data_IF_827345990402
#
_entry.id   IF_827345990402
#
_cell.length_a   1.000
_cell.length_b   1.000
_cell.length_c   1.000
_cell.angle_alpha   90.00
_cell.angle_beta   90.00
_cell.angle_gamma   90.00
#
_symmetry.space_group_name_H-M   'P 1'
#
loop_
_entity.id
_entity.type
_entity.pdbx_description
1 polymer ?
#
# COMPACT_ATOMS: atom_id res chain seq x y z
N UNK A 1 -8.26 -9.87 -24.97
CA UNK A 1 -7.61 -9.71 -23.66
C UNK A 1 -8.74 -8.91 -22.48
N UNK A 2 -8.65 -9.52 -21.75
CA UNK A 2 -10.30 -9.22 -20.92
C UNK A 2 -9.24 -8.63 -19.86
N UNK A 3 -10.09 -8.04 -18.68
CA UNK A 3 -9.53 -7.52 -17.47
C UNK A 3 -8.93 -8.29 -16.62
N UNK A 4 -9.50 -9.90 -16.67
CA UNK A 4 -9.25 -10.96 -15.96
C UNK A 4 -7.32 -11.45 -16.87
N UNK A 5 -7.41 -11.35 -18.02
CA UNK A 5 -6.22 -11.87 -18.68
C UNK A 5 -5.17 -10.89 -18.36
N UNK A 6 -5.23 -9.54 -18.07
CA UNK A 6 -4.74 -8.65 -18.04
C UNK A 6 -4.19 -9.09 -16.19
N UNK A 7 -4.99 -9.30 -14.82
CA UNK A 7 -5.12 -9.60 -13.91
C UNK A 7 -3.63 -11.02 -13.59
N UNK A 8 -3.88 -12.19 -14.80
CA UNK A 8 -2.99 -13.24 -14.40
C UNK A 8 -1.64 -12.45 -14.77
N UNK A 9 -1.39 -11.84 -15.53
CA UNK A 9 -0.12 -11.10 -15.84
C UNK A 9 0.59 -10.08 -14.79
N UNK A 10 -0.10 -9.29 -14.23
CA UNK A 10 0.06 -8.37 -13.05
C UNK A 10 1.07 -8.77 -12.30
N UNK A 11 2.31 -7.60 -12.19
CA UNK A 11 3.22 -8.00 -11.01
C UNK A 11 2.94 -7.32 -9.81
N UNK A 12 2.07 -6.13 -10.11
CA UNK A 12 1.90 -5.12 -8.83
C UNK A 12 0.56 -4.53 -9.32
N UNK A 13 0.04 -4.15 -7.62
CA UNK A 13 -1.79 -3.58 -7.43
C UNK A 13 -1.34 -2.03 -6.89
N UNK A 14 -1.62 -1.12 -7.00
CA UNK A 14 -1.63 -0.25 -5.97
C UNK A 14 -3.41 0.27 -5.91
N UNK A 15 -2.91 0.43 -4.25
CA UNK A 15 -4.18 0.25 -3.75
C UNK A 15 -4.19 1.98 -2.88
N UNK A 16 -5.09 3.30 -3.38
CA UNK A 16 -5.27 4.63 -3.36
C UNK A 16 -6.36 4.67 -2.11
N UNK A 17 -6.32 5.70 -1.19
CA UNK A 17 -6.84 6.39 -0.49
C UNK A 17 -8.47 6.46 -0.91
N UNK A 18 -9.51 6.60 -0.18
CA UNK A 18 -11.21 6.32 -0.74
C UNK A 18 -10.91 7.82 -1.04
N UNK A 19 -12.01 8.29 -2.33
CA UNK A 19 -11.77 9.92 -2.52
C UNK A 19 -10.50 10.31 -3.22
N UNK A 20 -9.41 9.85 -3.38
CA UNK A 20 -7.89 10.07 -4.06
C UNK A 20 -8.29 10.31 -6.06
N UNK A 21 -7.94 11.52 -6.23
CA UNK A 21 -7.78 11.68 -7.60
C UNK A 21 -6.13 11.32 -8.01
N UNK A 22 -6.25 11.19 -9.52
CA UNK A 22 -4.92 11.60 -10.41
C UNK A 22 -4.42 12.48 -10.52
N UNK A 23 -5.01 13.60 -9.94
CA UNK A 23 -4.64 15.25 -9.58
C UNK A 23 -3.66 15.50 -8.53
N UNK A 24 -4.00 14.16 -7.18
CA UNK A 24 -4.18 14.71 -5.84
C UNK A 24 -2.70 14.23 -5.71
N UNK A 25 -1.59 15.18 -5.44
CA UNK A 25 -0.09 14.95 -5.53
C UNK A 25 0.56 14.56 -4.25
N UNK A 26 -0.30 14.17 -3.17
CA UNK A 26 0.03 14.10 -1.78
C UNK A 26 -0.68 12.29 -1.40
N UNK A 27 -1.35 11.84 -2.50
CA UNK A 27 -1.95 9.98 -2.64
C UNK A 27 -0.66 9.15 -2.62
N UNK A 28 0.86 9.64 -3.10
CA UNK A 28 1.55 8.98 -2.87
C UNK A 28 2.18 8.65 -1.25
N UNK A 29 1.60 9.08 -0.69
CA UNK A 29 2.22 8.86 0.91
C UNK A 29 1.48 8.23 1.21
N UNK A 30 0.25 7.73 1.19
CA UNK A 30 -0.92 6.76 1.28
C UNK A 30 -0.96 5.25 0.58
N UNK A 31 -0.62 5.37 -0.50
CA UNK A 31 -0.39 4.26 -1.57
C UNK A 31 -0.30 3.27 -1.11
N UNK A 32 -0.49 2.14 -0.87
CA UNK A 32 0.08 0.56 -0.75
C UNK A 32 -0.11 -0.10 -1.99
N UNK A 33 0.95 -0.92 -1.89
CA UNK A 33 1.32 -1.76 -3.62
C UNK A 33 1.93 -2.58 -2.79
N UNK A 34 1.14 -3.64 -3.57
CA UNK A 34 0.97 -5.20 -3.50
C UNK A 34 1.50 -6.23 -4.60
N UNK A 35 2.87 -6.38 -3.97
CA UNK A 35 3.76 -6.70 -5.32
C UNK A 35 4.43 -8.05 -5.53
N UNK A 36 4.44 -8.84 -6.41
CA UNK A 36 5.18 -10.03 -6.52
C UNK A 36 6.27 -10.50 -6.36
N UNK A 37 6.99 -11.35 -5.70
CA UNK A 37 7.82 -11.75 -5.18
C UNK A 37 7.85 -13.21 -5.66
N UNK A 38 8.82 -14.36 -5.07
CA UNK A 38 8.96 -15.46 -5.92
C UNK A 38 7.98 -16.19 -5.18
N UNK A 39 8.01 -17.65 -5.65
CA UNK A 39 7.57 -18.40 -5.30
C UNK A 39 6.11 -18.31 -4.85
N UNK A 40 5.03 -17.50 -6.31
CA UNK A 40 3.70 -17.18 -6.12
C UNK A 40 3.15 -15.92 -4.81
N UNK A 41 4.19 -15.39 -3.58
CA UNK A 41 3.96 -14.81 -2.71
C UNK A 41 3.92 -13.35 -3.07
N UNK A 42 3.41 -12.56 -2.41
CA UNK A 42 3.61 -11.16 -2.46
C UNK A 42 3.26 -10.72 -1.37
N UNK A 43 4.21 -9.31 -1.14
CA UNK A 43 4.21 -8.11 -0.38
C UNK A 43 3.26 -7.26 -0.38
N UNK A 44 3.24 -6.75 0.81
CA UNK A 44 2.48 -5.32 0.74
C UNK A 44 3.35 -4.20 1.54
N UNK A 45 3.39 -3.29 0.51
CA UNK A 45 4.55 -2.15 0.69
C UNK A 45 3.87 -0.96 0.70
N UNK A 46 4.52 -0.22 1.82
CA UNK A 46 3.87 1.41 1.87
C UNK A 46 5.42 2.02 2.59
N UNK A 47 5.44 2.91 1.47
CA UNK A 47 6.68 3.84 2.10
C UNK A 47 8.43 3.36 2.44
N UNK A 48 8.38 2.03 1.44
CA UNK A 48 9.80 1.38 1.37
C UNK A 48 9.58 -0.04 2.49
N UNK A 49 8.27 -0.10 3.46
CA UNK A 49 8.24 -1.14 4.17
C UNK A 49 7.14 -1.86 4.04
N UNK A 50 7.56 -3.22 4.10
CA UNK A 50 6.75 -4.17 3.75
C UNK A 50 5.94 -4.93 5.74
N UNK A 51 4.20 -5.10 5.05
CA UNK A 51 3.73 -5.24 6.21
C UNK A 51 4.15 -6.86 6.51
N UNK A 52 4.06 -6.95 8.25
CA UNK A 52 4.20 -8.38 8.47
C UNK A 52 2.73 -8.73 9.24
N UNK A 53 3.01 -9.69 8.63
CA UNK A 53 0.78 -10.04 8.73
C UNK A 53 1.12 -10.76 10.52
N UNK A 54 2.00 -11.35 10.96
CA UNK A 54 2.39 -11.62 12.42
C UNK A 54 2.28 -10.66 12.99
N UNK A 55 3.12 -9.98 13.29
CA UNK A 55 3.22 -8.25 13.87
C UNK A 55 2.26 -7.44 14.04
N UNK A 56 1.71 -7.71 12.63
CA UNK A 56 0.49 -6.60 12.20
C UNK A 56 0.94 -5.22 12.18
N UNK A 57 2.14 -5.24 11.93
CA UNK A 57 2.87 -3.47 11.58
C UNK A 57 3.80 -3.80 10.50
N UNK A 58 4.31 -2.58 10.28
CA UNK A 58 5.28 -2.20 8.78
C UNK A 58 6.78 -1.94 9.10
N UNK A 59 7.50 -3.02 8.84
CA UNK A 59 8.80 -3.36 8.99
C UNK A 59 9.46 -2.82 7.75
N UNK A 60 10.86 -2.32 8.21
CA UNK A 60 12.13 -2.02 7.10
C UNK A 60 12.30 -2.88 6.11
N UNK A 61 12.40 -2.75 4.98
CA UNK A 61 12.97 -3.70 4.32
C UNK A 61 14.34 -4.31 4.37
N UNK A 62 14.71 -5.66 5.13
CA UNK A 62 16.24 -5.66 5.32
C UNK A 62 17.03 -5.78 4.09
N UNK A 63 18.58 -5.51 3.82
CA UNK A 63 19.26 -5.38 3.33
C UNK A 63 19.47 -6.86 3.05
N UNK A 64 19.66 -7.85 3.86
CA UNK A 64 19.55 -9.36 4.27
C UNK A 64 18.00 -9.88 4.50
N UNK A 65 17.47 -10.42 3.44
CA UNK A 65 15.80 -11.04 4.08
C UNK A 65 16.07 -12.70 4.55
N UNK A 66 16.15 -12.74 5.95
CA UNK A 66 16.00 -13.55 6.63
C UNK A 66 15.22 -14.86 5.92
N UNK A 67 14.97 -16.41 5.93
CA UNK A 67 13.90 -16.72 6.13
C UNK A 67 12.57 -16.86 6.83
N UNK A 68 12.55 -16.48 8.34
CA UNK A 68 11.77 -15.47 9.37
C UNK A 68 11.04 -14.57 8.44
N UNK A 69 11.70 -13.08 8.09
CA UNK A 69 11.30 -12.35 7.38
C UNK A 69 9.95 -12.46 6.24
N UNK A 70 10.77 -13.34 5.16
CA UNK A 70 10.39 -14.01 4.36
C UNK A 70 8.99 -14.56 4.85
N UNK A 71 8.77 -15.34 5.44
CA UNK A 71 7.71 -16.02 5.82
C UNK A 71 7.01 -14.67 6.26
N UNK A 72 7.04 -13.83 6.94
CA UNK A 72 6.29 -13.36 7.85
C UNK A 72 5.82 -12.09 7.15
N UNK A 73 6.62 -11.50 5.85
CA UNK A 73 5.87 -10.41 5.04
C UNK A 73 6.08 -10.72 4.10
N UNK A 74 5.72 -11.96 3.32
CA UNK A 74 4.83 -12.21 2.06
C UNK A 74 3.84 -13.73 2.61
N UNK A 75 2.41 -13.05 1.86
CA UNK A 75 1.14 -13.30 1.82
C UNK A 75 1.18 -14.32 0.15
N UNK A 76 -0.28 -14.87 0.29
CA UNK A 76 -0.90 -15.40 -0.60
C UNK A 76 -1.44 -13.92 -1.39
N UNK A 77 -1.72 -13.99 -2.72
CA UNK A 77 -2.56 -12.52 -3.65
C UNK A 77 -3.42 -12.19 -2.77
N UNK A 78 -4.38 -13.35 -2.70
CA UNK A 78 -5.91 -12.72 -2.06
C UNK A 78 -5.65 -11.98 -0.83
N UNK A 79 -4.84 -12.78 0.05
CA UNK A 79 -4.68 -11.87 1.34
C UNK A 79 -4.29 -10.74 1.50
N UNK A 80 -3.01 -10.77 0.38
CA UNK A 80 -1.87 -9.77 0.11
C UNK A 80 -2.69 -8.63 -0.21
N UNK A 81 -3.78 -8.79 -1.31
CA UNK A 81 -4.58 -7.61 -1.95
C UNK A 81 -5.96 -6.94 -0.76
N UNK A 82 -6.44 -8.09 0.07
CA UNK A 82 -7.19 -7.98 0.97
C UNK A 82 -6.99 -6.73 2.21
N UNK A 83 -5.59 -7.36 2.55
CA UNK A 83 -4.96 -6.57 3.43
C UNK A 83 -4.72 -4.79 2.97
N UNK A 84 -4.33 -4.76 1.69
CA UNK A 84 -4.21 -3.70 0.89
C UNK A 84 -5.27 -2.47 0.88
N UNK A 85 -5.90 -3.68 0.52
CA UNK A 85 -7.37 -2.59 0.17
C UNK A 85 -8.00 -1.66 1.54
N UNK A 86 -7.54 -2.28 2.35
CA UNK A 86 -8.37 -1.55 3.84
C UNK A 86 -6.81 -0.60 4.85
N UNK A 87 -5.22 -0.88 4.10
CA UNK A 87 -4.99 -0.10 4.78
C UNK A 87 -4.52 1.81 4.28
N UNK A 88 -5.04 2.15 3.12
CA UNK A 88 -4.40 3.67 2.52
C UNK A 88 -5.56 5.00 3.59
N UNK A 89 -6.74 4.11 3.82
CA UNK A 89 -7.49 5.32 4.46
C UNK A 89 -7.33 5.29 5.98
N UNK A 90 -6.29 3.97 6.39
CA UNK A 90 -5.60 4.21 8.05
C UNK A 90 -4.14 4.62 8.25
N UNK A 91 -3.78 4.54 7.36
CA UNK A 91 -1.91 5.01 7.20
C UNK A 91 -1.77 6.73 8.14
N UNK A 92 -1.64 7.12 8.37
CA UNK A 92 -0.74 8.24 8.92
C UNK A 92 0.39 8.79 8.78
N UNK A 93 0.53 10.36 7.97
CA UNK A 93 2.44 10.47 7.96
C UNK A 93 2.35 11.83 8.36
N UNK A 94 3.72 12.11 9.46
CA UNK A 94 3.17 13.14 10.55
C UNK A 94 2.07 13.07 11.34
N UNK A 95 1.02 12.56 11.85
CA UNK A 95 -0.04 12.13 12.48
C UNK A 95 -0.94 12.45 11.87
N UNK A 96 -1.06 13.09 10.26
CA UNK A 96 -2.30 13.25 9.63
C UNK A 96 -2.65 12.36 9.18
N UNK A 97 -3.73 11.71 8.52
CA UNK A 97 -4.57 10.80 7.48
C UNK A 97 -4.43 11.25 6.07
N UNK A 98 -4.99 10.66 5.17
CA UNK A 98 -5.40 11.12 3.96
C UNK A 98 -6.53 12.01 4.17
N UNK A 99 -7.88 12.05 5.23
CA UNK A 99 -8.54 13.06 5.21
C UNK A 99 -8.22 14.37 5.41
N UNK A 100 -6.92 14.43 6.63
CA UNK A 100 -6.39 15.20 7.12
C UNK A 100 -5.67 16.34 6.02
N UNK A 101 -5.59 15.68 5.03
CA UNK A 101 -4.56 16.13 3.99
C UNK A 101 -5.36 17.06 3.24
N UNK A 102 -6.79 16.23 2.84
CA UNK A 102 -7.69 16.96 1.72
C UNK A 102 -8.56 18.67 2.71
N UNK A 103 -8.07 18.21 4.15
CA UNK A 103 -8.87 18.90 5.19
C UNK A 103 -7.82 20.69 4.65
N UNK A 104 -6.79 20.03 4.73
CA UNK A 104 -5.99 21.28 4.79
C UNK A 104 -5.94 21.83 3.13
N UNK A 105 -5.34 20.99 2.30
CA UNK A 105 -5.93 21.79 0.84
C UNK A 105 -7.05 22.37 0.70
N UNK A 106 -8.35 21.93 0.95
CA UNK A 106 -9.80 22.48 1.25
C UNK A 106 -9.25 24.12 1.48
N UNK A 107 -8.43 23.85 2.93
CA UNK A 107 -8.93 25.18 4.13
C UNK A 107 -7.72 26.33 3.00
N UNK A 108 -6.62 26.21 2.61
CA UNK A 108 -5.70 26.61 1.63
C UNK A 108 -6.63 27.20 0.41
N UNK A 109 -7.15 26.35 -0.41
CA UNK A 109 -8.30 26.71 -1.49
C UNK A 109 -9.10 27.91 -1.80
N UNK A 110 -9.65 28.24 -0.07
CA UNK A 110 -10.33 29.11 0.32
C UNK A 110 -9.63 29.82 0.50
N UNK A 111 -8.66 30.19 0.26
CA UNK A 111 -8.00 31.68 1.09
C UNK A 111 -7.30 32.23 0.08
N UNK A 112 -7.37 31.57 -1.12
CA UNK A 112 -6.78 32.11 -2.20
C UNK A 112 -7.88 32.50 -2.99
#
# INVERSE_FOLDING_TARGET
MTDVDLLAHASEFSFHPEGASFGDREVFYFEVTVARRSNDLWAVLWLGRCWNHVTQDWEYEPRERSKKFLAECRLPLDEAVKVARSKPDTLSVNGKTWVDFKAIHALQAARD
#
